data_IF_413154573039
#
_entry.id   IF_413154573039
#
_cell.length_a   1.000
_cell.length_b   1.000
_cell.length_c   1.000
_cell.angle_alpha   90.00
_cell.angle_beta   90.00
_cell.angle_gamma   90.00
#
_symmetry.space_group_name_H-M   'P 1'
#
loop_
_entity.id
_entity.type
_entity.pdbx_description
1 polymer ?
#
# COMPACT_ATOMS: atom_id res chain seq x y z
N UNK A 1 32.96 -40.00 -29.15
CA UNK A 1 32.23 -39.53 -30.15
C UNK A 1 30.50 -38.77 -29.10
N UNK A 2 30.87 -37.74 -29.40
CA UNK A 2 29.72 -36.35 -28.79
C UNK A 2 28.66 -36.35 -29.68
N UNK A 3 27.18 -36.70 -28.72
CA UNK A 3 25.88 -36.40 -29.40
C UNK A 3 25.64 -34.83 -29.73
N UNK A 4 25.96 -34.96 -31.04
CA UNK A 4 25.40 -33.88 -31.66
C UNK A 4 24.09 -32.74 -31.01
N UNK A 5 22.97 -33.11 -30.45
CA UNK A 5 22.00 -32.77 -30.57
C UNK A 5 21.58 -32.12 -28.79
N UNK A 6 22.60 -31.45 -28.46
CA UNK A 6 22.04 -30.61 -27.30
C UNK A 6 22.14 -29.35 -27.99
N UNK A 7 20.57 -29.39 -28.07
CA UNK A 7 19.80 -27.83 -28.58
C UNK A 7 19.91 -26.89 -27.46
N UNK A 8 20.74 -26.04 -27.34
CA UNK A 8 20.89 -24.63 -26.40
C UNK A 8 19.33 -24.20 -26.10
N UNK A 9 18.81 -23.50 -25.41
CA UNK A 9 17.84 -23.04 -24.68
C UNK A 9 17.72 -22.23 -25.58
N UNK A 10 16.89 -22.18 -26.65
CA UNK A 10 16.07 -21.24 -27.18
C UNK A 10 16.10 -19.65 -26.73
N UNK A 11 17.34 -18.51 -27.05
CA UNK A 11 16.82 -17.57 -26.42
C UNK A 11 15.74 -16.78 -27.00
N UNK A 12 14.77 -16.91 -25.92
CA UNK A 12 13.50 -16.67 -26.71
C UNK A 12 13.50 -14.63 -26.89
N UNK A 13 13.36 -14.71 -28.56
CA UNK A 13 13.48 -13.16 -28.87
C UNK A 13 12.42 -12.36 -28.31
N UNK A 14 13.23 -11.13 -27.66
CA UNK A 14 12.49 -10.29 -26.93
C UNK A 14 11.26 -9.55 -28.11
N UNK A 15 9.81 -9.91 -27.42
CA UNK A 15 8.94 -9.03 -28.27
C UNK A 15 9.15 -7.92 -28.81
N UNK A 16 8.85 -7.46 -31.00
CA UNK A 16 8.64 -6.03 -31.05
C UNK A 16 8.77 -5.08 -30.51
N UNK A 17 9.21 -3.90 -30.44
CA UNK A 17 8.96 -2.69 -29.27
C UNK A 17 7.79 -2.26 -29.43
N UNK A 18 6.90 -2.18 -30.54
CA UNK A 18 5.89 -1.80 -30.58
C UNK A 18 4.36 -2.98 -30.66
N UNK A 19 5.34 -4.34 -30.22
CA UNK A 19 4.10 -5.46 -29.53
C UNK A 19 3.60 -5.30 -28.08
N UNK A 20 5.23 -4.72 -27.39
CA UNK A 20 5.34 -4.12 -26.06
C UNK A 20 4.63 -2.93 -25.74
N UNK A 21 4.80 -1.49 -26.59
CA UNK A 21 4.00 -0.76 -26.42
C UNK A 21 2.38 -1.29 -26.52
N UNK A 22 1.88 -2.06 -27.21
CA UNK A 22 0.28 -2.43 -27.55
C UNK A 22 0.36 -3.21 -26.25
N UNK A 23 0.63 -4.30 -25.89
CA UNK A 23 0.72 -4.85 -24.30
C UNK A 23 0.58 -3.73 -23.31
N UNK A 24 0.95 -2.63 -23.26
CA UNK A 24 1.37 -1.66 -22.25
C UNK A 24 0.14 -1.04 -22.40
N UNK A 25 -0.63 -0.40 -23.65
CA UNK A 25 -1.41 0.39 -23.88
C UNK A 25 -3.26 -0.17 -23.59
N UNK A 26 -2.90 -1.95 -23.80
CA UNK A 26 -3.95 -2.51 -23.42
C UNK A 26 -4.01 -2.70 -22.01
N UNK A 27 -3.19 -2.83 -21.15
CA UNK A 27 -3.10 -2.66 -19.42
C UNK A 27 -3.35 -1.00 -18.99
N UNK A 28 -2.84 0.41 -19.44
CA UNK A 28 -3.32 1.14 -19.35
C UNK A 28 -5.08 1.34 -20.10
N UNK A 29 -5.65 0.72 -20.85
CA UNK A 29 -6.89 0.71 -20.89
C UNK A 29 -7.87 0.19 -20.04
N UNK A 30 -7.02 -0.57 -19.38
CA UNK A 30 -8.05 -1.87 -18.57
C UNK A 30 -7.87 -0.46 -17.67
N UNK A 31 -6.67 -0.11 -16.87
CA UNK A 31 -6.69 0.55 -15.66
C UNK A 31 -7.36 1.93 -15.75
N UNK A 32 -7.41 2.52 -16.83
CA UNK A 32 -8.20 3.48 -16.83
C UNK A 32 -9.62 3.09 -17.32
N UNK A 33 -10.00 2.05 -17.83
CA UNK A 33 -11.28 1.25 -17.58
C UNK A 33 -12.02 1.51 -16.07
N UNK A 34 -11.04 0.80 -15.09
CA UNK A 34 -11.35 0.32 -13.84
C UNK A 34 -11.54 1.54 -13.14
N UNK A 35 -11.06 2.96 -13.33
CA UNK A 35 -11.05 4.03 -12.56
C UNK A 35 -12.06 4.53 -13.31
N UNK A 36 -12.99 4.67 -14.37
CA UNK A 36 -14.25 4.89 -14.91
C UNK A 36 -15.39 5.16 -13.43
N UNK A 37 -15.56 3.93 -13.20
CA UNK A 37 -16.33 3.91 -12.19
C UNK A 37 -16.27 4.72 -11.07
N UNK A 38 -15.09 4.93 -10.40
CA UNK A 38 -14.20 5.34 -9.62
C UNK A 38 -14.42 7.41 -9.49
N UNK A 39 -13.95 7.55 -10.92
CA UNK A 39 -14.02 8.94 -11.21
C UNK A 39 -15.03 9.49 -11.28
N UNK A 40 -16.28 8.82 -12.00
CA UNK A 40 -17.17 9.19 -13.04
C UNK A 40 -16.65 9.86 -14.36
N UNK A 41 -15.32 9.16 -14.71
CA UNK A 41 -14.49 9.39 -16.05
C UNK A 41 -13.95 10.70 -16.21
N UNK A 42 -13.14 11.00 -16.84
CA UNK A 42 -12.47 12.29 -17.35
C UNK A 42 -13.56 13.05 -18.60
N UNK A 43 -13.97 14.30 -18.06
CA UNK A 43 -14.24 14.84 -19.01
C UNK A 43 -13.35 16.37 -18.95
N UNK A 44 -12.67 16.24 -19.67
CA UNK A 44 -11.83 17.56 -20.34
C UNK A 44 -12.15 18.23 -21.59
N UNK A 45 -11.84 19.92 -21.70
CA UNK A 45 -11.20 20.42 -22.83
C UNK A 45 -10.19 20.63 -23.11
N UNK A 46 -9.48 19.86 -24.20
CA UNK A 46 -8.59 20.10 -24.72
C UNK A 46 -8.38 20.43 -25.77
N UNK A 47 -7.67 21.75 -26.15
CA UNK A 47 -7.30 22.13 -27.25
C UNK A 47 -8.61 22.56 -28.33
N UNK A 48 -9.30 22.96 -27.51
CA UNK A 48 -11.32 22.76 -27.90
C UNK A 48 -12.05 21.39 -28.65
N UNK A 49 -10.99 20.47 -28.29
CA UNK A 49 -12.17 19.12 -28.13
C UNK A 49 -12.40 18.91 -26.78
N UNK A 50 -13.66 18.58 -26.58
CA UNK A 50 -14.09 17.82 -25.55
C UNK A 50 -14.08 16.42 -25.41
N UNK A 51 -12.97 15.93 -24.76
CA UNK A 51 -12.40 14.20 -24.45
C UNK A 51 -13.41 14.15 -23.22
N UNK A 52 -14.30 13.25 -23.67
CA UNK A 52 -15.52 12.10 -22.79
C UNK A 52 -14.96 10.61 -22.49
N UNK A 53 -13.97 10.61 -21.47
CA UNK A 53 -13.85 9.13 -21.06
C UNK A 53 -14.48 8.93 -19.94
N UNK A 54 -15.82 8.34 -20.65
CA UNK A 54 -16.59 8.42 -19.54
C UNK A 54 -17.28 6.45 -19.65
N UNK A 55 -17.14 6.16 -20.29
CA UNK A 55 -17.38 4.63 -20.39
C UNK A 55 -16.52 3.22 -20.39
N UNK A 56 -16.28 2.69 -18.83
CA UNK A 56 -15.61 1.21 -19.18
C UNK A 56 -15.46 0.27 -19.84
N UNK A 57 -16.53 0.63 -20.75
CA UNK A 57 -16.71 -0.43 -21.43
C UNK A 57 -15.98 -0.03 -22.76
N UNK A 58 -16.16 0.84 -23.66
CA UNK A 58 -15.40 1.50 -24.64
C UNK A 58 -13.98 0.95 -24.69
N UNK A 59 -13.50 1.90 -23.38
CA UNK A 59 -11.87 1.16 -22.87
C UNK A 59 -11.52 0.09 -22.96
N UNK A 60 -12.27 -1.36 -22.38
CA UNK A 60 -12.08 -2.81 -22.43
C UNK A 60 -11.88 -3.18 -23.52
N UNK A 61 -12.97 -2.67 -24.66
CA UNK A 61 -13.03 -3.32 -25.71
C UNK A 61 -11.92 -2.85 -26.75
N UNK A 62 -11.63 -1.42 -26.60
CA UNK A 62 -10.10 -1.15 -26.83
C UNK A 62 -8.75 -1.96 -26.74
N UNK A 63 -9.07 -2.34 -25.07
CA UNK A 63 -8.06 -2.93 -24.93
C UNK A 63 -8.12 -4.19 -25.11
N UNK A 64 -8.98 -4.96 -25.44
CA UNK A 64 -9.14 -6.46 -26.00
C UNK A 64 -9.03 -6.60 -27.52
N UNK A 65 -9.24 -5.35 -28.25
CA UNK A 65 -8.72 -5.37 -29.36
C UNK A 65 -7.33 -5.38 -29.75
N UNK A 66 -6.41 -4.34 -28.94
CA UNK A 66 -5.45 -4.41 -29.07
C UNK A 66 -4.40 -5.58 -28.67
N UNK A 67 -5.21 -6.77 -27.92
CA UNK A 67 -4.70 -7.46 -27.52
C UNK A 67 -4.89 -8.77 -28.42
N UNK A 68 -5.96 -9.18 -28.86
CA UNK A 68 -5.94 -9.88 -30.02
C UNK A 68 -5.50 -9.17 -31.33
N UNK A 69 -5.14 -8.25 -31.79
CA UNK A 69 -4.35 -7.78 -32.79
C UNK A 69 -2.92 -8.04 -32.63
N UNK A 70 -2.68 -8.21 -31.49
CA UNK A 70 -1.50 -7.92 -31.52
C UNK A 70 -0.79 -9.39 -31.21
N UNK A 71 -1.77 -10.26 -30.81
CA UNK A 71 -1.94 -12.06 -30.50
C UNK A 71 -2.27 -12.29 -31.63
N UNK A 72 -2.46 -12.15 -32.69
CA UNK A 72 -2.78 -12.31 -34.07
C UNK A 72 -1.68 -12.00 -35.15
N UNK A 73 -0.81 -11.45 -35.21
CA UNK A 73 0.34 -10.46 -35.67
C UNK A 73 1.42 -11.07 -35.00
N UNK A 74 1.63 -11.82 -33.37
CA UNK A 74 2.89 -11.54 -33.14
C UNK A 74 2.36 -13.39 -31.95
N UNK A 75 2.96 -14.04 -32.62
CA UNK A 75 2.87 -15.40 -31.86
C UNK A 75 3.70 -16.13 -30.66
N UNK A 76 3.86 -14.97 -30.12
CA UNK A 76 5.01 -15.11 -28.91
C UNK A 76 3.76 -15.06 -27.51
N UNK A 77 3.66 -15.04 -25.97
CA UNK A 77 2.64 -15.08 -25.16
C UNK A 77 2.59 -13.62 -25.11
N UNK A 78 1.45 -13.42 -25.11
CA UNK A 78 1.20 -11.93 -24.62
C UNK A 78 1.63 -11.68 -23.62
N UNK A 79 1.77 -9.99 -22.93
CA UNK A 79 2.18 -9.91 -21.92
C UNK A 79 0.76 -10.42 -20.43
N UNK A 80 -0.63 -10.15 -21.03
CA UNK A 80 -1.31 -11.19 -19.79
C UNK A 80 -1.25 -12.28 -20.19
N UNK A 81 -0.85 -13.09 -20.68
CA UNK A 81 -0.43 -14.63 -20.66
C UNK A 81 0.89 -14.97 -19.89
N UNK A 82 1.58 -14.16 -20.10
CA UNK A 82 2.65 -14.18 -19.24
C UNK A 82 2.77 -13.51 -17.84
N UNK A 83 1.70 -12.62 -17.51
CA UNK A 83 0.94 -12.02 -16.34
C UNK A 83 0.46 -13.12 -15.38
N UNK A 84 -0.82 -13.77 -16.27
CA UNK A 84 -1.45 -14.87 -15.54
C UNK A 84 -0.59 -15.84 -15.61
N UNK A 85 0.35 -16.46 -15.69
CA UNK A 85 1.75 -17.67 -15.80
C UNK A 85 2.43 -17.39 -14.62
N UNK A 86 2.91 -16.05 -14.64
CA UNK A 86 3.66 -15.62 -13.46
C UNK A 86 2.59 -15.27 -12.36
N UNK A 87 1.43 -14.82 -12.37
CA UNK A 87 0.17 -15.12 -11.27
C UNK A 87 -0.07 -16.40 -10.40
N UNK A 88 -0.06 -17.68 -11.29
CA UNK A 88 -0.24 -18.77 -11.35
C UNK A 88 0.77 -19.62 -10.60
N UNK A 89 2.18 -19.30 -11.24
CA UNK A 89 3.24 -19.73 -10.31
C UNK A 89 3.95 -18.99 -9.04
N UNK A 90 3.33 -17.71 -9.31
CA UNK A 90 3.63 -17.37 -7.48
C UNK A 90 2.75 -17.50 -6.38
N UNK A 91 1.18 -17.67 -6.97
CA UNK A 91 0.43 -18.19 -6.13
C UNK A 91 0.74 -19.66 -5.46
N UNK A 92 1.33 -20.37 -6.19
CA UNK A 92 2.06 -21.50 -5.87
C UNK A 92 3.22 -21.64 -5.01
N UNK A 93 3.85 -20.14 -5.03
CA UNK A 93 4.94 -20.38 -4.13
C UNK A 93 5.22 -20.44 -2.88
N UNK A 94 6.26 -21.07 -1.98
CA UNK A 94 6.28 -21.37 -0.98
C UNK A 94 6.10 -19.85 -0.15
N UNK A 95 6.64 -18.87 -0.47
CA UNK A 95 6.33 -17.44 0.02
C UNK A 95 5.19 -17.12 0.29
N UNK A 96 4.37 -16.77 -0.92
CA UNK A 96 2.64 -16.67 -0.77
C UNK A 96 1.59 -17.70 0.25
N UNK A 97 2.33 -19.36 0.39
CA UNK A 97 1.65 -20.14 0.61
C UNK A 97 1.96 -19.97 2.08
N UNK A 98 3.07 -20.17 2.79
CA UNK A 98 3.33 -19.75 4.33
C UNK A 98 2.96 -18.09 5.21
N UNK A 99 3.04 -17.44 4.09
CA UNK A 99 1.95 -16.04 4.62
C UNK A 99 0.64 -16.00 4.18
N UNK A 100 -0.29 -16.83 3.74
CA UNK A 100 -1.22 -17.27 3.78
C UNK A 100 -1.64 -18.54 5.25
N UNK A 101 -0.65 -19.18 5.29
CA UNK A 101 -0.89 -20.06 6.49
C UNK A 101 -1.05 -19.35 7.66
N UNK A 102 -0.23 -18.43 7.69
CA UNK A 102 0.25 -16.94 9.00
C UNK A 102 -0.89 -16.73 9.14
N UNK A 103 -1.83 -15.89 7.99
CA UNK A 103 -2.51 -15.47 8.02
C UNK A 103 -4.01 -15.90 8.83
N UNK A 104 -4.12 -17.12 8.18
CA UNK A 104 -5.16 -18.01 8.23
C UNK A 104 -5.12 -18.93 9.30
N UNK A 105 -4.08 -18.78 10.06
CA UNK A 105 -4.10 -18.76 11.80
C UNK A 105 -4.18 -18.01 12.56
N UNK A 106 -4.26 -16.93 12.15
CA UNK A 106 -4.11 -15.49 13.12
C UNK A 106 -5.12 -14.66 12.97
N UNK A 107 -5.62 -14.75 11.78
CA UNK A 107 -6.57 -13.79 11.70
C UNK A 107 -8.15 -14.26 12.26
N UNK A 108 -8.54 -14.73 12.28
CA UNK A 108 -9.94 -15.70 12.23
C UNK A 108 -9.65 -15.66 13.98
N UNK A 109 -8.57 -16.09 14.71
CA UNK A 109 -8.60 -15.82 15.85
C UNK A 109 -8.54 -14.43 16.44
N UNK A 110 -8.18 -13.53 16.08
CA UNK A 110 -7.84 -11.95 16.36
C UNK A 110 -9.62 -11.11 15.95
N UNK A 111 -10.32 -11.71 14.59
CA UNK A 111 -12.25 -11.73 14.74
C UNK A 111 -12.84 -11.92 15.89
N UNK A 112 -12.01 -13.69 16.08
CA UNK A 112 -13.05 -14.00 17.00
C UNK A 112 -13.25 -13.39 18.55
N UNK A 113 -11.67 -13.41 18.72
CA UNK A 113 -11.67 -12.31 20.39
C UNK A 113 -12.25 -11.46 20.09
N UNK A 114 -12.13 -10.11 19.13
CA UNK A 114 -12.59 -8.69 18.63
C UNK A 114 -14.74 -9.11 19.07
N UNK A 115 -15.16 -9.86 18.35
CA UNK A 115 -16.14 -10.31 17.97
C UNK A 115 -16.76 -10.51 19.96
N UNK A 116 -15.79 -11.85 20.61
CA UNK A 116 -16.41 -12.30 21.96
C UNK A 116 -16.30 -10.82 23.16
N UNK A 117 -15.46 -9.95 22.67
CA UNK A 117 -15.06 -8.67 23.45
C UNK A 117 -16.37 -7.80 23.38
N UNK A 118 -16.87 -7.62 22.10
CA UNK A 118 -18.11 -7.14 22.00
C UNK A 118 -19.52 -7.42 22.74
N UNK A 119 -19.37 -8.90 22.77
CA UNK A 119 -20.36 -9.69 23.14
C UNK A 119 -20.79 -9.85 24.73
N UNK A 120 -19.44 -9.68 25.26
CA UNK A 120 -19.30 -10.25 26.60
C UNK A 120 -18.66 -8.72 27.67
N UNK A 121 -18.08 -7.96 26.86
CA UNK A 121 -17.43 -6.33 27.70
C UNK A 121 -18.66 -4.97 26.78
N UNK A 122 -19.13 -5.52 26.12
CA UNK A 122 -20.06 -4.28 25.66
C UNK A 122 -19.40 -3.19 25.10
N UNK A 123 -20.21 -2.12 24.73
CA UNK A 123 -19.28 -1.00 24.35
C UNK A 123 -18.94 0.07 25.36
N UNK A 124 -17.63 0.78 25.11
CA UNK A 124 -17.55 1.68 26.39
C UNK A 124 -18.90 2.68 26.77
N UNK A 125 -19.47 3.03 27.23
CA UNK A 125 -20.32 4.08 27.94
C UNK A 125 -19.62 5.59 27.33
N UNK A 126 -21.13 5.86 26.69
CA UNK A 126 -20.79 7.14 25.88
C UNK A 126 -19.97 7.72 24.45
N UNK A 127 -19.29 6.16 24.16
CA UNK A 127 -19.31 6.44 22.68
C UNK A 127 -20.06 5.63 22.24
N UNK A 128 -21.00 6.28 20.90
CA UNK A 128 -21.67 5.72 19.78
C UNK A 128 -21.32 4.52 19.31
N UNK A 129 -21.54 3.86 19.62
CA UNK A 129 -21.38 2.56 18.40
C UNK A 129 -21.03 2.72 17.07
N UNK A 130 -20.27 2.42 16.09
CA UNK A 130 -20.50 2.45 15.04
C UNK A 130 -21.32 1.54 14.51
N UNK A 131 -22.48 1.44 14.62
CA UNK A 131 -23.31 0.28 14.04
C UNK A 131 -23.68 0.39 12.56
N UNK A 132 -24.14 0.35 11.95
CA UNK A 132 -24.20 0.49 9.88
C UNK A 132 -25.03 -0.92 10.03
N UNK A 133 -24.86 -1.68 10.59
CA UNK A 133 -25.65 -3.40 10.16
C UNK A 133 -25.91 -3.49 11.48
N UNK A 134 -27.37 -4.64 11.06
CA UNK A 134 -27.70 -5.47 12.24
C UNK A 134 -26.76 -6.55 12.66
N UNK A 135 -25.68 -7.16 11.73
CA UNK A 135 -24.94 -7.98 11.89
C UNK A 135 -23.89 -7.60 12.67
N UNK A 136 -23.76 -8.00 13.89
CA UNK A 136 -22.76 -7.37 14.79
C UNK A 136 -20.80 -7.65 14.25
N UNK A 137 -21.19 -8.88 13.20
CA UNK A 137 -19.86 -9.63 12.46
C UNK A 137 -19.90 -8.60 11.10
N UNK A 138 -20.56 -7.81 10.66
CA UNK A 138 -20.48 -6.34 9.75
C UNK A 138 -20.20 -5.53 10.62
N UNK A 139 -20.38 -5.06 11.80
CA UNK A 139 -19.93 -3.97 12.68
C UNK A 139 -18.54 -4.42 13.06
N UNK A 140 -17.96 -5.28 13.12
CA UNK A 140 -16.80 -5.92 13.84
C UNK A 140 -15.38 -5.10 13.31
N UNK A 141 -15.64 -4.48 11.77
CA UNK A 141 -14.19 -3.96 11.16
C UNK A 141 -14.70 -2.61 11.33
N UNK A 142 -15.47 -1.88 11.87
CA UNK A 142 -16.19 -0.52 12.13
C UNK A 142 -15.41 0.01 13.05
N UNK A 143 -14.44 0.08 13.67
CA UNK A 143 -13.39 0.68 15.12
C UNK A 143 -12.42 1.90 14.40
N UNK A 144 -12.52 3.13 15.55
CA UNK A 144 -11.32 3.75 15.16
C UNK A 144 -11.51 4.82 14.21
N UNK A 145 -10.40 4.55 13.27
CA UNK A 145 -10.29 5.43 12.25
C UNK A 145 -10.65 4.57 11.22
N UNK A 146 -11.79 3.44 11.07
CA UNK A 146 -12.11 2.95 10.27
C UNK A 146 -13.34 4.12 9.29
N UNK A 147 -13.92 4.35 10.51
CA UNK A 147 -14.85 5.75 9.76
C UNK A 147 -13.93 6.60 8.90
N UNK A 148 -12.80 7.08 9.29
CA UNK A 148 -12.40 8.32 8.56
C UNK A 148 -12.07 7.77 6.65
N UNK A 149 -11.54 6.45 6.96
CA UNK A 149 -11.12 5.51 5.93
C UNK A 149 -11.98 5.62 5.03
N UNK A 150 -13.37 4.60 5.07
CA UNK A 150 -14.76 4.71 4.36
C UNK A 150 -15.21 5.76 4.37
N UNK A 151 -15.47 7.18 4.97
CA UNK A 151 -15.49 7.83 4.48
C UNK A 151 -14.65 8.27 3.46
N UNK A 152 -14.01 8.48 2.95
CA UNK A 152 -12.54 9.17 2.68
C UNK A 152 -13.17 8.45 1.26
N UNK A 153 -13.05 6.51 1.32
CA UNK A 153 -13.83 5.76 0.40
C UNK A 153 -15.12 6.09 -0.70
N UNK A 154 -16.18 6.79 0.64
CA UNK A 154 -17.66 7.33 0.04
C UNK A 154 -17.48 8.29 -0.70
N UNK A 155 -17.51 8.95 0.21
CA UNK A 155 -17.26 10.58 0.00
C UNK A 155 -16.36 11.32 -0.64
N UNK A 156 -15.01 10.91 -0.33
CA UNK A 156 -13.86 11.87 -0.44
C UNK A 156 -12.95 12.79 0.48
N UNK A 157 -12.64 13.56 -0.10
CA UNK A 157 -11.78 14.90 1.03
C UNK A 157 -13.21 16.21 0.97
N UNK A 158 -13.28 16.31 2.17
CA UNK A 158 -13.59 17.72 2.51
C UNK A 158 -12.70 18.04 3.61
N UNK A 159 -13.05 19.53 3.45
CA UNK A 159 -12.06 20.39 4.02
C UNK A 159 -12.99 21.66 4.54
N UNK A 160 -13.08 21.84 5.84
CA UNK A 160 -13.81 23.71 6.41
C UNK A 160 -12.89 24.28 6.92
N UNK A 161 -12.42 25.04 6.78
CA UNK A 161 -11.30 26.53 7.10
C UNK A 161 -11.80 27.22 8.43
N UNK A 162 -13.31 26.95 8.47
CA UNK A 162 -13.50 27.50 9.05
C UNK A 162 -13.82 26.77 11.01
N UNK A 163 -13.54 25.64 10.62
CA UNK A 163 -13.82 24.58 11.57
C UNK A 163 -12.93 25.05 13.01
N UNK A 164 -11.74 25.67 12.64
CA UNK A 164 -10.97 25.87 13.46
C UNK A 164 -10.03 24.42 13.67
N UNK A 165 -8.90 24.76 14.42
CA UNK A 165 -7.84 23.95 14.89
C UNK A 165 -8.03 22.75 15.56
N UNK A 166 -9.36 22.88 16.46
CA UNK A 166 -9.81 21.60 17.42
C UNK A 166 -10.92 20.76 16.44
N UNK A 167 -11.55 20.97 14.95
CA UNK A 167 -12.31 20.19 14.06
C UNK A 167 -11.61 18.64 13.63
N UNK A 168 -11.76 17.99 13.92
CA UNK A 168 -10.84 16.61 12.92
C UNK A 168 -11.88 16.88 11.62
N UNK A 169 -11.06 16.59 11.00
CA UNK A 169 -10.96 17.04 9.74
C UNK A 169 -10.21 15.44 8.73
N UNK A 170 -10.56 15.11 7.68
CA UNK A 170 -10.19 13.68 7.19
C UNK A 170 -9.02 14.37 6.04
N UNK A 171 -8.71 15.38 5.92
CA UNK A 171 -7.36 15.32 4.90
C UNK A 171 -6.03 15.28 5.93
N UNK A 172 -6.06 14.92 7.62
CA UNK A 172 -4.87 13.83 7.80
C UNK A 172 -4.55 12.65 7.58
N UNK A 173 -5.95 11.92 6.60
CA UNK A 173 -5.62 10.91 6.10
C UNK A 173 -4.74 10.56 4.78
N UNK A 174 -4.05 9.83 4.51
CA UNK A 174 -3.48 10.07 3.25
C UNK A 174 -4.27 8.98 2.09
N UNK A 175 -4.31 8.88 1.05
CA UNK A 175 -5.00 8.76 0.06
C UNK A 175 -4.81 7.37 -0.69
N UNK A 176 -3.73 6.46 -0.41
CA UNK A 176 -3.54 5.20 -1.05
C UNK A 176 -4.64 4.78 -0.85
N UNK A 177 -4.64 4.00 0.43
CA UNK A 177 -5.15 2.82 1.36
C UNK A 177 -7.02 3.26 0.86
N UNK A 178 -7.16 4.47 0.99
CA UNK A 178 -8.82 4.53 0.73
C UNK A 178 -9.33 4.73 -0.54
N UNK A 179 -8.30 4.96 -1.39
CA UNK A 179 -8.58 4.91 -3.06
C UNK A 179 -8.68 3.81 -3.53
N UNK A 180 -8.03 2.62 -2.86
CA UNK A 180 -7.61 1.41 -3.18
C UNK A 180 -8.87 0.71 -2.70
N UNK A 181 -9.25 0.55 -1.38
CA UNK A 181 -10.95 0.68 -1.48
C UNK A 181 -11.86 1.17 -1.92
N UNK A 182 -12.04 2.11 -2.30
CA UNK A 182 -12.89 3.15 -3.10
C UNK A 182 -12.75 2.40 -4.41
N UNK A 183 -11.47 1.92 -5.31
CA UNK A 183 -11.71 1.07 -6.37
C UNK A 183 -12.57 -0.39 -6.32
N UNK A 184 -11.86 -0.89 -4.86
CA UNK A 184 -12.73 -2.58 -4.67
C UNK A 184 -13.85 -2.25 -4.05
N UNK A 185 -14.39 -1.40 -3.62
CA UNK A 185 -15.75 -1.40 -3.18
C UNK A 185 -16.82 -1.40 -3.82
N UNK A 186 -16.45 -0.04 -5.24
CA UNK A 186 -17.32 -0.18 -6.75
C UNK A 186 -17.27 -1.16 -7.49
N UNK A 187 -16.15 -2.23 -7.55
CA UNK A 187 -16.33 -3.56 -8.63
C UNK A 187 -16.76 -4.14 -7.45
N UNK A 188 -17.40 -4.27 -6.12
CA UNK A 188 -18.18 -4.90 -5.21
C UNK A 188 -19.33 -5.00 -5.37
N UNK A 189 -19.59 -3.55 -6.43
CA UNK A 189 -20.97 -3.32 -6.30
C UNK A 189 -21.46 -1.83 -5.39
N UNK A 190 -20.91 -1.50 -5.03
CA UNK A 190 -20.89 0.10 -4.59
C UNK A 190 -21.86 0.10 -3.52
N UNK A 191 -22.46 -1.02 -2.36
CA UNK A 191 -23.09 -0.36 -1.43
C UNK A 191 -22.49 -0.60 0.05
N UNK A 192 -22.84 0.02 1.13
CA UNK A 192 -22.44 -0.01 2.00
C UNK A 192 -21.47 -1.51 2.69
N UNK A 193 -22.07 -2.45 2.68
CA UNK A 193 -21.52 -4.03 3.00
C UNK A 193 -20.29 -4.34 1.85
N UNK A 194 -20.19 -3.88 0.76
CA UNK A 194 -19.42 -3.73 -0.05
C UNK A 194 -18.20 -2.73 0.36
N UNK A 195 -18.15 -2.08 0.57
CA UNK A 195 -17.32 -0.69 1.41
C UNK A 195 -16.42 -1.40 2.82
N UNK A 196 -17.09 -1.68 3.43
CA UNK A 196 -16.74 -2.63 4.84
C UNK A 196 -16.12 -4.35 4.63
N UNK A 197 -16.85 -4.85 3.49
CA UNK A 197 -16.22 -5.95 3.49
C UNK A 197 -15.03 -5.93 2.32
N UNK A 198 -15.60 -4.84 1.24
CA UNK A 198 -13.87 -4.83 0.35
C UNK A 198 -12.79 -4.29 1.07
N UNK A 199 -12.87 -3.10 2.38
CA UNK A 199 -11.81 -2.92 2.91
C UNK A 199 -11.65 -4.07 3.98
N UNK A 200 -11.81 -5.17 5.02
CA UNK A 200 -11.71 -5.26 5.27
C UNK A 200 -10.99 -6.77 4.83
N UNK A 201 -11.06 -7.72 3.56
CA UNK A 201 -10.90 -8.06 2.90
C UNK A 201 -9.26 -7.60 1.76
N UNK A 202 -9.00 -6.09 1.38
CA UNK A 202 -8.42 -6.13 0.94
C UNK A 202 -7.44 -5.43 2.14
N UNK A 203 -7.31 -5.16 3.32
CA UNK A 203 -6.39 -5.36 4.03
C UNK A 203 -5.55 -6.42 4.53
N UNK A 204 -6.42 -7.72 4.78
CA UNK A 204 -6.23 -9.10 4.68
C UNK A 204 -5.39 -9.74 3.58
N UNK A 205 -5.65 -9.24 2.42
CA UNK A 205 -5.02 -9.52 1.02
C UNK A 205 -3.68 -8.95 1.34
N UNK A 206 -3.85 -7.56 1.36
CA UNK A 206 -2.40 -6.38 1.54
C UNK A 206 -1.77 -7.36 2.17
N UNK A 207 -2.38 -7.83 3.79
CA UNK A 207 -0.95 -8.18 4.76
C UNK A 207 -0.35 -9.71 4.59
N UNK A 208 -0.97 -10.36 3.68
CA UNK A 208 -0.21 -11.56 2.99
C UNK A 208 0.26 -11.39 2.31
N UNK A 209 0.37 -10.31 1.23
CA UNK A 209 1.60 -9.97 0.32
C UNK A 209 2.59 -9.28 0.99
N UNK A 210 2.20 -8.46 2.14
CA UNK A 210 3.39 -7.86 2.69
C UNK A 210 3.86 -9.32 3.18
N UNK A 211 3.41 -10.27 4.15
CA UNK A 211 4.33 -11.16 4.64
C UNK A 211 4.79 -12.00 3.44
N UNK A 212 4.67 -12.42 2.34
CA UNK A 212 5.35 -12.88 1.32
C UNK A 212 6.64 -11.87 1.00
N UNK A 213 6.53 -10.51 0.65
CA UNK A 213 7.84 -9.76 0.77
C UNK A 213 8.66 -10.13 1.66
N UNK A 214 8.02 -10.18 3.26
CA UNK A 214 9.09 -10.19 4.31
C UNK A 214 9.51 -11.57 4.25
N UNK A 215 9.03 -12.61 4.14
CA UNK A 215 9.58 -14.28 3.56
C UNK A 215 10.79 -14.24 2.33
N UNK A 216 10.42 -13.09 1.74
CA UNK A 216 11.48 -13.17 0.61
C UNK A 216 13.06 -12.81 1.42
N UNK A 217 12.58 -11.57 2.07
CA UNK A 217 13.54 -10.57 2.24
C UNK A 217 14.26 -11.75 3.55
N UNK A 218 13.53 -12.24 4.53
CA UNK A 218 13.73 -13.11 5.62
C UNK A 218 15.09 -14.48 5.07
N UNK A 219 14.69 -15.06 4.09
CA UNK A 219 15.39 -16.10 2.88
C UNK A 219 16.61 -15.15 2.70
N UNK A 220 16.97 -13.97 2.46
CA UNK A 220 18.28 -13.81 2.14
C UNK A 220 19.10 -13.86 3.01
N UNK A 221 18.89 -14.29 4.25
CA UNK A 221 19.57 -14.36 5.61
C UNK A 221 19.11 -15.43 6.20
N UNK A 222 18.48 -15.90 6.46
CA UNK A 222 18.14 -17.08 7.58
C UNK A 222 17.25 -18.04 6.39
N UNK A 223 17.14 -19.58 7.52
CA UNK A 223 16.56 -20.71 6.79
C UNK A 223 15.02 -20.48 6.33
N UNK A 224 14.62 -21.47 5.53
CA UNK A 224 13.13 -21.60 5.22
C UNK A 224 12.33 -21.26 6.23
N UNK A 225 12.97 -22.32 7.69
CA UNK A 225 12.20 -22.68 8.65
C UNK A 225 12.21 -21.04 9.56
N UNK A 226 13.55 -20.37 9.71
CA UNK A 226 13.40 -19.38 10.35
C UNK A 226 12.92 -17.86 9.46
N UNK A 227 12.28 -18.11 8.41
CA UNK A 227 11.85 -17.32 7.46
C UNK A 227 10.14 -17.08 7.76
N UNK A 228 9.78 -18.83 7.92
CA UNK A 228 8.52 -18.77 8.59
C UNK A 228 8.01 -18.73 9.62
N UNK A 229 9.09 -19.05 10.77
CA UNK A 229 9.18 -18.55 12.62
C UNK A 229 8.84 -16.92 12.09
N UNK A 230 10.02 -15.93 11.59
CA UNK A 230 9.55 -14.45 11.43
C UNK A 230 8.03 -14.58 10.70
N UNK A 231 7.84 -15.04 9.70
CA UNK A 231 6.60 -14.42 9.78
C UNK A 231 4.95 -14.92 10.42
N UNK A 232 5.31 -15.99 11.43
CA UNK A 232 4.32 -16.21 12.41
C UNK A 232 4.18 -15.58 13.56
N UNK A 233 5.51 -14.48 13.80
CA UNK A 233 6.12 -14.42 15.20
C UNK A 233 5.37 -12.60 14.63
N UNK A 234 5.55 -11.87 13.40
CA UNK A 234 4.92 -10.74 12.99
C UNK A 234 3.54 -11.05 13.25
N UNK A 235 2.66 -12.02 13.03
CA UNK A 235 1.07 -12.03 12.14
C UNK A 235 0.68 -13.17 13.98
N UNK A 236 1.37 -12.98 14.47
CA UNK A 236 1.03 -13.30 16.15
C UNK A 236 1.10 -12.27 16.85
N UNK A 237 2.87 -11.32 16.71
CA UNK A 237 2.62 -10.16 17.83
C UNK A 237 1.29 -9.87 17.84
N UNK A 238 0.88 -9.04 19.62
CA UNK A 238 -0.23 -8.33 19.93
C UNK A 238 -0.69 -7.18 18.67
N UNK A 239 0.12 -6.14 18.49
CA UNK A 239 -0.02 -4.98 17.97
C UNK A 239 -0.24 -5.38 16.22
N UNK A 240 -0.39 -6.76 15.79
CA UNK A 240 -0.58 -7.21 14.13
C UNK A 240 -1.96 -7.04 14.32
N UNK A 241 -2.94 -7.30 15.03
CA UNK A 241 -4.28 -6.72 15.05
C UNK A 241 -4.43 -5.62 14.08
N UNK A 242 -3.70 -4.42 13.59
CA UNK A 242 -4.10 -3.27 13.18
C UNK A 242 -3.62 -3.87 11.80
N UNK A 243 -2.89 -5.20 11.04
CA UNK A 243 -3.05 -5.82 9.89
C UNK A 243 -4.52 -6.13 9.19
N UNK A 244 -5.14 -6.43 9.97
CA UNK A 244 -6.81 -6.75 10.43
C UNK A 244 -7.52 -5.34 10.35
N UNK A 245 -7.14 -4.45 10.61
CA UNK A 245 -8.35 -3.21 10.57
C UNK A 245 -8.10 -2.87 9.26
N UNK A 246 -9.31 -1.64 9.21
CA UNK A 246 -9.61 -0.79 8.36
C UNK A 246 -8.93 0.12 7.73
N UNK A 247 -7.42 0.21 7.87
CA UNK A 247 -6.01 0.43 8.14
C UNK A 247 -5.26 0.53 7.37
N UNK A 248 -4.24 1.46 7.14
CA UNK A 248 -2.77 1.52 6.36
C UNK A 248 -1.65 0.77 6.06
N UNK A 249 -1.91 -0.03 7.62
CA UNK A 249 -0.44 -0.74 8.56
C UNK A 249 -0.01 -1.62 7.07
N UNK A 250 -1.28 -2.22 6.52
CA UNK A 250 -1.03 -3.72 5.39
C UNK A 250 -0.72 -3.33 4.17
N UNK A 251 -1.14 -2.30 4.00
CA UNK A 251 -0.48 -1.53 2.71
C UNK A 251 1.09 -0.87 2.92
N UNK A 252 1.35 -0.55 3.95
CA UNK A 252 2.68 0.35 4.18
C UNK A 252 3.57 -0.68 4.40
N UNK A 253 2.84 -2.13 5.66
CA UNK A 253 4.18 -3.39 5.24
C UNK A 253 4.44 -3.61 4.19
N UNK A 254 3.70 -3.55 3.15
CA UNK A 254 3.75 -4.00 1.63
C UNK A 254 4.63 -3.60 1.30
N UNK A 255 4.35 -1.80 0.83
CA UNK A 255 5.04 -1.07 0.37
C UNK A 255 6.62 -1.40 0.99
N UNK A 256 6.98 -0.98 2.10
CA UNK A 256 7.97 -0.89 2.79
C UNK A 256 8.89 -1.98 2.12
N UNK A 257 8.53 -3.47 2.90
CA UNK A 257 9.26 -4.73 1.96
C UNK A 257 9.32 -5.19 0.88
N UNK A 258 8.02 -4.31 -0.08
CA UNK A 258 8.35 -4.48 -1.79
C UNK A 258 9.41 -3.57 -1.90
N UNK A 259 9.59 -2.17 -1.52
CA UNK A 259 10.68 -1.11 -1.79
C UNK A 259 11.85 -1.83 -1.22
N UNK A 260 12.53 -2.64 -0.08
CA UNK A 260 13.77 -3.04 0.09
C UNK A 260 14.03 -3.90 -0.52
N UNK A 261 12.91 -4.80 -1.13
CA UNK A 261 13.18 -6.46 -1.98
C UNK A 261 13.69 -5.71 -3.25
N UNK A 262 13.00 -5.05 -3.69
CA UNK A 262 13.30 -4.54 -5.05
C UNK A 262 14.29 -3.72 -4.95
N UNK A 263 14.65 -3.08 -3.99
CA UNK A 263 16.11 -2.21 -4.03
C UNK A 263 17.14 -2.31 -4.39
N UNK A 264 17.30 -3.71 -3.32
CA UNK A 264 18.44 -4.54 -2.68
C UNK A 264 18.78 -5.37 -3.75
N UNK A 265 17.56 -6.00 -5.02
CA UNK A 265 17.87 -6.24 -6.19
C UNK A 265 18.13 -5.47 -7.34
N UNK A 266 18.40 -4.30 -6.66
CA UNK A 266 18.92 -3.50 -8.25
C UNK A 266 17.32 -3.14 -8.90
N UNK A 267 16.81 -3.39 -8.77
CA UNK A 267 15.03 -2.89 -9.56
C UNK A 267 14.72 -1.59 -9.64
N UNK A 268 14.99 -0.23 -9.58
CA UNK A 268 15.18 0.64 -8.74
C UNK A 268 13.98 1.37 -9.61
N UNK A 269 13.10 0.50 -10.51
CA UNK A 269 12.24 1.37 -11.35
C UNK A 269 11.07 0.66 -10.03
N UNK A 270 11.19 -0.74 -9.74
CA UNK A 270 10.23 -1.11 -8.63
C UNK A 270 9.98 -0.56 -7.83
N UNK A 271 11.50 -0.35 -6.70
CA UNK A 271 11.43 0.38 -5.58
C UNK A 271 11.13 1.82 -5.64
N UNK A 272 11.09 2.41 -6.55
CA UNK A 272 10.99 3.83 -6.81
C UNK A 272 9.30 3.58 -6.80
N UNK A 273 8.17 2.61 -7.43
CA UNK A 273 6.94 3.09 -7.50
C UNK A 273 6.32 1.97 -5.94
N UNK A 274 7.02 1.09 -5.23
CA UNK A 274 7.14 1.32 -3.95
C UNK A 274 7.30 2.39 -3.20
N UNK A 275 8.19 3.02 -2.88
CA UNK A 275 8.30 4.29 -2.35
C UNK A 275 7.61 5.16 -2.50
N UNK A 276 7.36 5.48 -3.76
CA UNK A 276 5.98 6.63 -4.23
C UNK A 276 4.61 5.86 -3.08
N UNK A 277 4.20 5.23 -3.23
CA UNK A 277 3.49 4.25 -2.92
C UNK A 277 3.41 4.73 -1.67
N UNK A 278 4.25 4.10 -0.40
CA UNK A 278 4.24 4.56 0.43
C UNK A 278 4.29 5.75 1.22
N UNK A 279 4.77 7.22 0.42
CA UNK A 279 4.70 8.48 0.72
C UNK A 279 3.36 8.32 0.62
N UNK A 280 2.64 7.67 0.02
CA UNK A 280 1.01 8.24 -0.28
C UNK A 280 0.27 7.67 0.90
N UNK A 281 0.50 6.57 1.46
CA UNK A 281 0.15 5.77 2.36
C UNK A 281 0.05 6.84 3.83
N UNK A 282 0.89 7.40 4.57
CA UNK A 282 0.93 8.20 5.55
C UNK A 282 1.90 9.17 5.80
N UNK A 283 1.96 10.32 6.07
CA UNK A 283 3.26 11.05 6.68
C UNK A 283 4.22 10.44 6.83
N UNK A 284 4.46 9.37 7.79
CA UNK A 284 5.83 8.65 8.20
C UNK A 284 6.32 8.03 6.97
N UNK A 285 5.44 7.66 6.07
CA UNK A 285 6.18 7.01 4.42
C UNK A 285 7.27 7.88 3.71
N UNK A 286 7.60 9.15 3.70
CA UNK A 286 8.49 10.06 3.73
C UNK A 286 9.93 9.66 4.16
N UNK A 287 10.15 8.98 5.15
CA UNK A 287 11.32 8.52 6.36
C UNK A 287 11.94 7.37 5.95
N UNK A 288 10.83 6.64 4.38
CA UNK A 288 11.87 5.60 4.05
C UNK A 288 12.43 5.92 3.19
N UNK A 289 12.76 7.33 2.49
CA UNK A 289 13.88 7.72 1.76
C UNK A 289 15.19 7.50 3.09
N UNK A 290 15.47 7.52 3.98
CA UNK A 290 16.23 7.74 4.91
C UNK A 290 17.03 6.30 4.95
N UNK A 291 16.29 5.00 5.19
CA UNK A 291 17.39 3.69 5.22
C UNK A 291 17.42 3.40 3.98
N UNK A 292 16.58 3.80 2.88
CA UNK A 292 16.78 3.15 2.11
C UNK A 292 18.25 4.48 1.15
N UNK A 293 18.61 5.07 1.73
CA UNK A 293 19.64 6.06 1.69
C UNK A 293 20.90 5.43 2.15
N UNK A 294 20.81 5.02 3.33
CA UNK A 294 21.58 4.39 4.08
C UNK A 294 22.09 2.62 3.55
N UNK A 295 21.19 2.07 3.39
CA UNK A 295 21.97 0.91 2.29
C UNK A 295 22.62 1.18 1.26
N UNK A 296 22.21 2.07 0.43
CA UNK A 296 23.27 2.71 -0.85
C UNK A 296 24.97 3.11 -0.15
N UNK A 297 24.79 3.99 1.53
CA UNK A 297 25.97 4.42 2.14
C UNK A 297 26.80 2.96 2.17
N UNK A 298 25.98 2.00 2.93
CA UNK A 298 27.09 0.65 3.20
C UNK A 298 27.53 0.12 1.86
N UNK A 299 26.41 0.15 1.34
CA UNK A 299 27.06 -0.95 0.16
C UNK A 299 28.43 -0.12 -0.89
N UNK A 300 28.27 1.19 -0.52
CA UNK A 300 29.74 1.81 -0.78
C UNK A 300 31.36 0.73 -1.32
N UNK A 301 31.40 0.49 -0.13
CA UNK A 301 32.92 -0.17 0.36
C UNK A 301 32.94 -1.48 -0.57
N UNK A 302 32.42 -1.91 -0.95
CA UNK A 302 32.07 -3.38 -1.68
C UNK A 302 32.37 -3.72 -2.90
N UNK A 303 32.72 -2.11 -3.81
CA UNK A 303 32.07 -2.46 -5.23
C UNK A 303 33.16 -1.81 -6.11
N UNK A 304 33.47 -2.07 -7.49
CA UNK A 304 34.30 -1.41 -8.30
C UNK A 304 33.56 0.12 -8.81
N UNK A 305 34.12 1.22 -8.74
CA UNK A 305 33.87 2.33 -8.86
C UNK A 305 33.03 2.49 -10.15
N UNK A 306 33.01 2.04 -11.30
CA UNK A 306 32.42 1.71 -12.53
C UNK A 306 31.12 1.49 -12.74
N UNK A 307 30.35 0.30 -11.59
CA UNK A 307 29.48 -0.11 -11.56
C UNK A 307 29.00 0.98 -10.49
N UNK A 308 29.31 1.49 -9.46
CA UNK A 308 29.08 2.27 -8.59
C UNK A 308 28.17 3.61 -9.07
N UNK A 309 28.97 4.59 -10.16
CA UNK A 309 28.49 5.41 -10.90
C UNK A 309 27.31 5.56 -11.88
N UNK A 310 27.19 4.06 -12.33
CA UNK A 310 26.05 3.63 -13.74
C UNK A 310 24.63 3.24 -13.33
N UNK A 311 24.72 3.05 -11.71
CA UNK A 311 23.49 3.09 -10.78
C UNK A 311 23.16 4.14 -10.16
N UNK A 312 23.94 4.89 -9.47
CA UNK A 312 23.95 6.45 -8.93
C UNK A 312 22.36 7.02 -9.00
N UNK A 313 22.39 7.43 -10.30
CA UNK A 313 20.92 8.09 -10.63
C UNK A 313 19.56 7.24 -10.73
N UNK A 314 19.89 6.24 -11.02
CA UNK A 314 18.59 5.19 -10.50
C UNK A 314 18.31 4.91 -9.28
N UNK A 315 19.07 4.75 -8.45
CA UNK A 315 19.27 4.78 -6.85
C UNK A 315 18.63 5.79 -6.26
N UNK A 316 19.35 6.53 -6.81
CA UNK A 316 18.97 8.35 -6.12
C UNK A 316 17.61 9.12 -6.24
N UNK A 317 16.94 8.47 -7.92
CA UNK A 317 15.44 8.98 -8.11
C UNK A 317 14.28 7.93 -7.35
N UNK A 318 14.93 6.40 -7.29
CA UNK A 318 14.16 5.56 -5.74
C UNK A 318 14.28 5.76 -4.36
N UNK A 319 15.44 6.55 -4.38
CA UNK A 319 15.55 7.01 -2.73
C UNK A 319 14.66 8.56 -2.66
N UNK A 320 14.11 8.90 -3.68
CA UNK A 320 13.58 10.34 -3.69
C UNK A 320 11.76 10.46 -3.63
N UNK A 321 11.60 9.28 -4.20
CA UNK A 321 10.03 8.65 -4.42
C UNK A 321 8.96 9.09 -3.04
N UNK A 322 9.42 7.92 -2.12
CA UNK A 322 8.71 8.31 -0.92
C UNK A 322 8.57 9.86 -0.82
N UNK A 323 9.34 10.52 -0.83
CA UNK A 323 9.25 11.70 -0.43
C UNK A 323 8.29 12.46 -1.50
N UNK A 324 8.64 12.48 -3.03
CA UNK A 324 7.03 12.99 -3.89
C UNK A 324 6.09 12.03 -3.92
N UNK A 325 5.84 10.97 -3.16
CA UNK A 325 4.02 10.70 -2.56
C UNK A 325 3.63 11.33 -1.68
N UNK A 326 4.57 11.44 -0.77
CA UNK A 326 4.12 12.94 0.37
C UNK A 326 3.79 14.00 0.08
N UNK A 327 4.70 14.77 -1.27
CA UNK A 327 4.55 16.09 -2.04
C UNK A 327 3.17 15.96 -2.71
N UNK A 328 3.08 14.95 -3.50
CA UNK A 328 2.02 14.83 -4.69
C UNK A 328 0.90 15.03 -3.68
N UNK A 329 0.56 13.98 -2.81
CA UNK A 329 -0.60 14.34 -1.13
C UNK A 329 -0.74 16.17 -0.91
N UNK A 330 0.52 16.55 -0.62
CA UNK A 330 0.35 18.08 -0.42
C UNK A 330 0.17 18.87 -0.99
N UNK A 331 -0.07 18.68 -2.29
CA UNK A 331 0.11 19.34 -3.64
C UNK A 331 -1.62 19.54 -4.01
N UNK A 332 -2.04 18.25 -3.90
CA UNK A 332 -3.40 17.58 -4.18
C UNK A 332 -4.15 19.00 -2.36
N UNK A 333 -3.47 18.77 -1.41
CA UNK A 333 -4.38 19.34 -0.11
C UNK A 333 -4.00 20.49 -0.29
N UNK A 334 -3.04 21.53 -0.76
CA UNK A 334 -3.22 22.38 -0.86
C UNK A 334 -4.43 23.11 -1.77
N UNK A 335 -4.73 22.40 -3.43
CA UNK A 335 -5.73 23.02 -3.78
C UNK A 335 -7.04 22.96 -3.31
N UNK A 336 -7.12 22.20 -2.36
CA UNK A 336 -8.42 21.65 -1.21
C UNK A 336 -8.65 23.02 -0.12
N UNK A 337 -7.14 23.16 0.39
CA UNK A 337 -6.92 23.65 1.93
C UNK A 337 -6.71 24.91 1.78
N UNK A 338 -6.07 25.53 0.56
CA UNK A 338 -4.94 26.38 0.52
C UNK A 338 -3.78 26.36 1.45
N UNK A 339 -3.26 25.52 1.70
CA UNK A 339 -1.99 25.09 2.22
C UNK A 339 -1.81 23.64 3.04
N UNK A 340 -0.19 23.44 1.87
CA UNK A 340 0.21 22.58 1.74
C UNK A 340 0.38 21.47 2.47
N UNK A 341 0.08 21.77 4.03
CA UNK A 341 0.69 21.05 5.04
C UNK A 341 -0.52 21.00 6.39
N UNK A 342 -1.77 21.68 5.63
CA UNK A 342 -3.16 21.16 6.16
C UNK A 342 -3.35 20.10 7.10
N UNK A 343 -3.11 19.07 6.44
CA UNK A 343 -2.78 17.56 6.51
C UNK A 343 -1.90 17.02 7.53
N UNK A 344 -1.00 18.23 7.83
CA UNK A 344 -0.11 17.95 9.45
C UNK A 344 -0.51 18.85 10.62
N UNK A 345 -0.82 20.04 10.60
CA UNK A 345 -1.45 20.97 11.12
C UNK A 345 -3.11 20.43 11.83
N UNK A 346 -3.71 19.90 10.88
CA UNK A 346 -4.96 18.83 11.37
C UNK A 346 -4.59 17.75 12.55
N UNK A 347 -3.36 17.68 12.79
CA UNK A 347 -3.12 16.38 14.12
C UNK A 347 -3.40 17.63 15.10
N UNK A 348 -3.29 18.45 15.28
CA UNK A 348 -3.83 19.59 16.80
C UNK A 348 -4.76 18.77 17.04
N UNK A 349 -6.03 18.24 15.97
CA UNK A 349 -7.49 18.20 16.88
C UNK A 349 -7.46 16.68 17.25
N UNK A 350 -6.06 16.17 17.16
CA UNK A 350 -5.99 14.80 18.23
C UNK A 350 -5.23 14.76 19.32
N UNK A 351 -5.28 15.92 19.59
CA UNK A 351 -3.93 16.69 20.44
C UNK A 351 -2.59 16.43 20.60
N UNK A 352 -2.27 15.90 19.09
CA UNK A 352 -0.90 15.85 18.82
C UNK A 352 -0.19 17.27 18.78
N UNK A 353 0.86 17.89 19.52
CA UNK A 353 1.12 19.30 19.10
C UNK A 353 2.67 18.62 18.76
N UNK A 354 3.24 19.89 17.96
CA UNK A 354 5.16 19.71 18.36
C UNK A 354 5.41 20.27 19.18
N UNK A 355 6.13 19.59 20.13
CA UNK A 355 6.87 20.32 21.36
C UNK A 355 8.62 20.78 21.53
N UNK A 356 9.17 20.27 20.34
CA UNK A 356 10.21 20.31 20.18
C UNK A 356 11.03 19.17 20.34
N UNK A 357 12.02 18.85 20.14
CA UNK A 357 13.42 17.71 20.17
C UNK A 357 13.47 17.48 21.78
N UNK A 358 13.98 18.86 22.61
CA UNK A 358 14.11 18.58 23.81
C UNK A 358 13.20 17.95 24.91
N UNK A 359 11.90 18.04 24.63
CA UNK A 359 10.77 17.65 25.47
C UNK A 359 10.83 16.14 25.11
N UNK A 360 11.40 15.59 24.20
CA UNK A 360 11.46 14.03 24.25
C UNK A 360 12.24 13.50 25.29
N UNK A 361 13.40 14.47 25.33
CA UNK A 361 14.56 14.05 26.56
C UNK A 361 14.30 14.85 27.77
N UNK A 362 14.23 16.20 27.98
CA UNK A 362 13.86 17.39 28.98
C UNK A 362 12.56 16.96 29.65
N UNK A 363 11.02 16.12 29.62
CA UNK A 363 9.98 16.21 30.36
C UNK A 363 10.19 14.91 31.09
N UNK A 364 10.81 13.74 30.20
CA UNK A 364 11.39 12.29 30.44
C UNK A 364 12.09 12.38 31.71
N UNK A 365 13.31 12.86 31.32
CA UNK A 365 14.37 12.85 32.44
C UNK A 365 13.57 13.76 33.65
N UNK A 366 13.28 14.87 33.65
CA UNK A 366 12.91 16.21 34.80
C UNK A 366 11.06 15.09 35.17
N UNK A 367 10.52 14.70 34.81
CA UNK A 367 9.67 13.91 36.04
C UNK A 367 10.25 12.35 36.28
N UNK A 368 11.23 12.02 35.48
CA UNK A 368 11.87 10.69 36.53
C UNK A 368 13.12 11.43 37.61
N UNK A 369 13.62 12.86 37.53
CA UNK A 369 14.16 13.19 38.74
C UNK A 369 13.06 13.97 39.78
N UNK A 370 12.29 14.13 39.32
CA UNK A 370 11.62 14.50 40.28
C UNK A 370 10.18 13.34 41.37
N UNK A 371 9.83 12.46 40.31
CA UNK A 371 8.62 11.57 41.28
C UNK A 371 9.72 10.04 41.31
N UNK A 372 11.04 10.08 40.43
CA UNK A 372 11.59 8.79 40.31
C UNK A 372 11.32 7.97 39.39
N UNK A 373 12.30 7.02 38.85
CA UNK A 373 12.10 5.73 37.66
C UNK A 373 10.89 4.24 38.16
N UNK A 374 10.59 4.75 39.42
CA UNK A 374 9.62 3.99 39.75
C UNK A 374 8.25 3.88 39.50
N UNK A 375 7.63 5.12 39.80
CA UNK A 375 6.91 6.02 39.71
C UNK A 375 6.52 6.18 38.26
N UNK A 376 7.43 6.36 37.18
CA UNK A 376 7.38 6.89 35.99
C UNK A 376 6.92 5.39 35.32
N UNK A 377 7.97 4.49 35.43
CA UNK A 377 7.11 2.84 34.80
C UNK A 377 5.23 2.55 35.75
N UNK A 378 5.47 2.72 36.18
CA UNK A 378 4.07 1.92 37.00
C UNK A 378 2.66 2.90 36.50
N UNK A 379 3.07 3.78 35.94
CA UNK A 379 2.09 4.71 34.94
C UNK A 379 1.79 4.29 33.57
#
# INVERSE_FOLDING_TARGET
MSDPRATSPSQALSPPGWARAADFAAILFAILALTIPVSGGVRALVWGWHLKIVSPFRLLLFAAAIVVARHVLVGQPSLFRSLREAIVSWTRSAPLRTAALAAAGTRPVMFAVGYLTVIMLGYAPGAQPFRDFESELLNLPLRWDAGWYLGIATTGYSYIDSAGPDAQQNVVFFPAYPLLVRVVARLAGNSAAAYVVGATVTTVVLFVLALAYVYRLARERLTDDQAAATLWLLAAYPFSLFYGAIYTESLFLLGIAGAFYHFGRREFGRAAWWGLLVGLTRPNGLLLSVPLAITVLEGRGERPVGARIRGAPAACAAIAMPVAGAALYSAFIWRLAGSPFAWAAGHAAWGRHYEGLSHLVATRYGFIASVGLLEYVSR
#
